data_IF_839046183134
#
_entry.id   IF_839046183134
#
_cell.length_a   1.000
_cell.length_b   1.000
_cell.length_c   1.000
_cell.angle_alpha   90.00
_cell.angle_beta   90.00
_cell.angle_gamma   90.00
#
_symmetry.space_group_name_H-M   'P 1'
#
loop_
_entity.id
_entity.type
_entity.pdbx_description
1 polymer ?
#
# COMPACT_ATOMS: atom_id res chain seq x y z
N UNK A 1 -24.60 -19.87 6.45
CA UNK A 1 -25.16 -18.54 5.41
C UNK A 1 -24.25 -17.10 5.59
N UNK A 2 -23.32 -17.09 5.32
CA UNK A 2 -22.14 -15.80 5.85
C UNK A 2 -22.48 -14.50 4.70
N UNK A 3 -23.39 -13.15 4.89
CA UNK A 3 -23.88 -12.43 4.11
C UNK A 3 -22.47 -11.82 3.65
N UNK A 4 -21.72 -10.96 2.26
CA UNK A 4 -21.10 -10.42 2.01
C UNK A 4 -20.44 -9.85 2.90
N UNK A 5 -19.12 -10.05 2.43
CA UNK A 5 -18.10 -9.13 3.70
C UNK A 5 -18.32 -7.70 3.92
N UNK A 6 -18.61 -6.88 4.73
CA UNK A 6 -19.14 -5.49 5.38
C UNK A 6 -17.96 -4.42 4.74
N UNK A 7 -16.92 -5.52 4.31
CA UNK A 7 -15.75 -4.34 3.89
C UNK A 7 -15.69 -3.44 3.01
N UNK A 8 -15.49 -2.12 3.07
CA UNK A 8 -15.35 -1.19 2.19
C UNK A 8 -14.44 -1.58 1.19
N UNK A 9 -14.20 -0.34 -0.34
CA UNK A 9 -12.87 -0.76 -0.71
C UNK A 9 -11.60 -0.50 -0.24
N UNK A 10 -11.54 0.35 0.98
CA UNK A 10 -10.76 0.05 1.88
C UNK A 10 -10.00 -0.97 2.68
N UNK A 11 -11.34 -1.58 3.04
CA UNK A 11 -10.65 -2.94 3.85
C UNK A 11 -10.43 -3.70 2.70
N UNK A 12 -11.39 -3.93 2.08
CA UNK A 12 -10.63 -5.23 0.86
C UNK A 12 -9.39 -4.71 0.46
N UNK A 13 -8.94 -3.69 -0.74
CA UNK A 13 -7.57 -3.61 -0.68
C UNK A 13 -6.48 -3.94 0.62
N UNK A 14 -6.88 -3.16 1.56
CA UNK A 14 -5.45 -3.77 2.68
C UNK A 14 -5.85 -5.43 2.66
N UNK A 15 -6.47 -5.73 2.60
CA UNK A 15 -6.74 -7.29 2.95
C UNK A 15 -5.78 -7.99 1.63
N UNK A 16 -5.85 -7.86 0.18
CA UNK A 16 -5.18 -7.61 -1.06
C UNK A 16 -3.45 -7.32 -0.54
N UNK A 17 -3.59 -6.46 -0.50
CA UNK A 17 -1.68 -5.32 -0.22
C UNK A 17 -1.17 -5.30 0.95
N UNK A 18 -2.09 -5.81 1.76
CA UNK A 18 -1.02 -6.11 2.80
C UNK A 18 -0.41 -7.38 3.12
N UNK A 19 -0.91 -8.46 2.30
CA UNK A 19 0.12 -9.90 1.53
C UNK A 19 1.26 -9.15 0.70
N UNK A 20 2.52 -9.60 1.57
CA UNK A 20 3.61 -9.22 0.72
C UNK A 20 4.04 -10.13 -0.95
N UNK A 21 3.46 -11.44 -0.68
CA UNK A 21 3.80 -12.21 -1.65
C UNK A 21 2.91 -11.43 -2.77
N UNK A 22 1.65 -10.54 -2.63
CA UNK A 22 0.73 -10.35 -3.94
C UNK A 22 2.05 -9.16 -4.17
N UNK A 23 2.35 -8.24 -3.71
CA UNK A 23 2.70 -7.04 -3.65
C UNK A 23 4.41 -8.01 -4.63
N UNK A 24 5.01 -8.54 -4.47
CA UNK A 24 5.89 -9.29 -5.00
C UNK A 24 5.72 -9.94 -6.59
N UNK A 25 4.75 -10.48 -6.59
CA UNK A 25 3.85 -10.77 -7.63
C UNK A 25 3.42 -10.55 -8.57
N UNK A 26 2.78 -9.18 -8.29
CA UNK A 26 2.51 -8.39 -9.25
C UNK A 26 3.67 -7.50 -9.62
N UNK A 27 4.36 -7.30 -8.90
CA UNK A 27 5.78 -6.63 -9.28
C UNK A 27 6.13 -7.54 -10.66
N UNK A 28 6.95 -8.57 -10.18
CA UNK A 28 7.42 -9.42 -11.46
C UNK A 28 6.37 -9.75 -12.48
N UNK A 29 5.19 -9.82 -12.62
CA UNK A 29 3.91 -9.63 -13.79
C UNK A 29 4.18 -8.45 -14.42
N UNK A 30 4.50 -7.06 -13.61
CA UNK A 30 4.52 -6.03 -14.17
C UNK A 30 5.62 -6.09 -15.40
N UNK A 31 6.79 -6.51 -14.25
CA UNK A 31 8.41 -7.07 -14.97
C UNK A 31 8.28 -7.80 -16.56
N UNK A 32 7.45 -8.25 -16.53
CA UNK A 32 6.90 -9.42 -18.01
C UNK A 32 6.86 -10.94 -17.32
N UNK A 33 6.93 -10.88 -16.15
CA UNK A 33 7.01 -12.78 -15.56
C UNK A 33 5.29 -13.13 -15.90
N UNK A 34 5.17 -14.50 -16.97
CA UNK A 34 4.25 -15.31 -17.21
C UNK A 34 4.09 -16.67 -16.69
N UNK A 35 5.09 -17.49 -16.78
CA UNK A 35 4.95 -18.54 -16.58
C UNK A 35 4.77 -18.71 -15.11
N UNK A 36 5.06 -20.00 -14.38
CA UNK A 36 5.25 -20.77 -13.02
C UNK A 36 6.45 -20.10 -12.74
N UNK A 37 7.33 -20.56 -13.31
CA UNK A 37 8.79 -21.00 -13.45
C UNK A 37 9.25 -19.61 -13.43
N UNK A 38 8.71 -18.34 -14.17
CA UNK A 38 9.67 -16.92 -13.86
C UNK A 38 9.21 -16.80 -12.08
N UNK A 39 8.18 -16.65 -11.95
CA UNK A 39 7.43 -16.02 -10.09
C UNK A 39 8.44 -17.36 -9.55
N UNK A 40 9.03 -18.22 -9.75
CA UNK A 40 9.18 -19.52 -8.80
C UNK A 40 10.88 -18.96 -8.42
N UNK A 41 11.38 -17.78 -9.20
CA UNK A 41 12.89 -17.68 -8.38
C UNK A 41 12.25 -16.21 -7.26
N UNK A 42 11.42 -16.07 -6.96
CA UNK A 42 11.08 -15.75 -5.44
C UNK A 42 11.23 -16.58 -4.67
N UNK A 43 11.95 -16.14 -3.21
CA UNK A 43 11.83 -17.07 -2.05
C UNK A 43 10.71 -17.58 -1.79
N UNK A 44 9.70 -17.88 -2.56
CA UNK A 44 8.55 -18.50 -2.13
C UNK A 44 8.40 -20.00 -2.25
N UNK A 45 7.93 -20.69 -1.09
CA UNK A 45 7.66 -22.51 -2.16
C UNK A 45 6.56 -22.53 -2.85
N UNK A 46 6.77 -23.63 -3.72
CA UNK A 46 5.50 -23.82 -4.60
C UNK A 46 4.84 -24.16 -4.27
N UNK A 47 3.72 -24.27 -2.74
CA UNK A 47 2.77 -24.42 -2.63
C UNK A 47 2.05 -22.94 -2.35
N UNK A 48 2.81 -21.80 -1.88
CA UNK A 48 2.48 -21.28 -1.43
C UNK A 48 2.59 -20.10 -2.60
N UNK A 49 3.29 -19.87 -3.67
CA UNK A 49 3.00 -19.53 -4.74
C UNK A 49 2.13 -20.06 -5.49
N UNK A 50 1.54 -21.36 -5.84
CA UNK A 50 0.35 -22.02 -6.31
C UNK A 50 -0.78 -21.51 -5.46
N UNK A 51 -0.90 -21.29 -4.48
CA UNK A 51 -1.95 -20.55 -3.87
C UNK A 51 -2.23 -18.99 -3.65
N UNK A 52 -1.20 -18.44 -4.58
CA UNK A 52 -1.56 -16.75 -4.42
C UNK A 52 -1.47 -16.90 -5.73
N UNK A 53 -1.23 -17.39 -6.49
CA UNK A 53 -1.27 -16.82 -8.11
C UNK A 53 -3.10 -17.53 -8.12
N UNK A 54 -3.58 -18.42 -7.51
CA UNK A 54 -5.08 -18.67 -7.62
C UNK A 54 -5.99 -17.70 -7.13
N UNK A 55 -5.11 -17.10 -5.79
CA UNK A 55 -5.89 -16.36 -5.10
C UNK A 55 -6.11 -14.65 -6.18
N UNK A 56 -4.64 -14.49 -6.48
CA UNK A 56 -4.26 -13.15 -7.51
C UNK A 56 -5.51 -13.23 -9.42
N UNK A 57 -5.60 -14.63 -9.45
CA UNK A 57 -6.90 -14.88 -10.21
C UNK A 57 -7.96 -14.92 -10.07
N UNK A 58 -8.68 -15.41 -9.00
CA UNK A 58 -9.63 -14.96 -8.02
C UNK A 58 -10.17 -13.46 -8.12
N UNK A 59 -9.73 -13.39 -7.38
CA UNK A 59 -9.52 -11.30 -7.28
C UNK A 59 -9.24 -10.63 -8.76
N UNK A 60 -9.46 -11.20 -10.07
CA UNK A 60 -9.15 -10.76 -11.00
C UNK A 60 -8.08 -9.86 -11.16
N UNK A 61 -6.96 -10.14 -10.65
CA UNK A 61 -5.23 -9.06 -10.96
C UNK A 61 -4.71 -9.86 -11.79
N UNK A 62 -4.70 -11.39 -11.87
CA UNK A 62 -4.14 -12.27 -13.05
C UNK A 62 -5.10 -12.89 -13.67
N UNK A 63 -5.08 -12.71 -15.23
CA UNK A 63 -5.68 -14.45 -15.77
C UNK A 63 -5.11 -15.36 -16.12
N UNK A 64 -5.09 -16.64 -16.20
CA UNK A 64 -4.67 -17.87 -16.29
C UNK A 64 -5.62 -17.83 -17.70
N UNK A 65 -4.08 -18.28 -18.53
CA UNK A 65 -4.53 -18.58 -19.73
C UNK A 65 -3.58 -20.15 -20.21
N UNK A 66 -4.26 -20.97 -20.55
CA UNK A 66 -4.20 -22.16 -21.18
C UNK A 66 -3.44 -22.29 -22.51
N UNK A 67 -2.54 -22.63 -22.43
CA UNK A 67 -2.11 -22.83 -23.88
C UNK A 67 -1.35 -24.16 -24.67
N UNK A 68 -1.81 -24.85 -24.04
CA UNK A 68 -1.62 -26.58 -23.95
C UNK A 68 -2.04 -27.48 -23.05
N UNK A 69 -2.76 -28.24 -23.28
CA UNK A 69 -3.55 -29.33 -22.40
C UNK A 69 -3.20 -30.49 -21.90
N UNK A 70 -1.99 -31.04 -22.77
CA UNK A 70 -1.07 -32.49 -22.59
C UNK A 70 0.42 -31.94 -22.42
N UNK A 71 1.24 -31.83 -21.33
CA UNK A 71 0.86 -31.73 -20.34
C UNK A 71 -0.14 -30.08 -20.13
N UNK A 72 -0.94 -30.09 -18.92
CA UNK A 72 -1.49 -28.62 -19.02
C UNK A 72 -0.16 -27.82 -18.89
N UNK A 73 -0.50 -26.56 -19.56
CA UNK A 73 0.69 -25.28 -19.41
C UNK A 73 -0.17 -24.33 -19.27
N UNK A 74 -0.73 -23.22 -18.54
CA UNK A 74 -0.86 -22.03 -18.08
C UNK A 74 0.11 -20.64 -18.10
N UNK A 75 0.04 -19.56 -18.68
CA UNK A 75 0.24 -18.63 -18.04
C UNK A 75 -0.74 -17.23 -17.54
N UNK A 76 0.35 -16.83 -16.69
CA UNK A 76 -0.48 -15.92 -15.75
C UNK A 76 -0.45 -14.14 -16.07
N UNK A 77 -1.47 -13.82 -17.36
CA UNK A 77 -1.68 -12.13 -17.42
C UNK A 77 -1.85 -11.21 -16.53
N UNK A 78 -1.72 -9.79 -16.42
CA UNK A 78 -1.76 -9.06 -15.64
C UNK A 78 -2.92 -8.58 -16.39
N UNK A 79 -4.53 -8.06 -15.22
CA UNK A 79 -5.30 -7.61 -15.82
C UNK A 79 -5.02 -6.28 -15.55
N UNK A 80 -5.82 -5.32 -15.83
CA UNK A 80 -6.13 -3.79 -16.08
C UNK A 80 -6.47 -3.54 -14.26
N UNK A 81 -6.66 -4.11 -13.59
CA UNK A 81 -6.47 -3.97 -12.17
C UNK A 81 -5.25 -4.15 -11.62
N UNK A 82 -4.65 -5.04 -12.25
CA UNK A 82 -2.94 -5.24 -11.97
C UNK A 82 -2.07 -4.18 -12.12
N UNK A 83 -2.48 -4.12 -13.62
CA UNK A 83 -1.51 -2.80 -14.06
C UNK A 83 -1.10 -1.73 -13.48
N UNK A 84 -2.88 -1.11 -12.72
CA UNK A 84 -3.08 -0.28 -12.37
C UNK A 84 -2.28 -0.08 -11.14
N UNK A 85 -1.84 -0.86 -10.25
CA UNK A 85 -0.63 -1.01 -9.21
C UNK A 85 0.32 -0.47 -8.85
N UNK A 86 0.80 -0.16 -10.40
CA UNK A 86 2.48 0.52 -10.72
C UNK A 86 2.66 2.04 -9.49
N UNK A 87 1.51 2.54 -9.48
CA UNK A 87 1.87 3.69 -8.78
C UNK A 87 2.11 3.09 -7.57
N UNK A 88 1.88 2.09 -6.77
CA UNK A 88 1.82 1.70 -5.37
C UNK A 88 3.40 1.69 -4.97
N UNK A 89 3.83 0.60 -6.15
CA UNK A 89 5.15 -0.14 -6.29
C UNK A 89 6.32 0.75 -6.44
N UNK A 90 5.69 2.02 -7.04
CA UNK A 90 6.64 3.33 -7.19
C UNK A 90 6.74 3.84 -6.34
N UNK A 91 5.94 4.07 -5.41
CA UNK A 91 5.68 5.50 -4.29
C UNK A 91 6.43 4.36 -2.95
N UNK A 92 5.98 3.06 -3.29
CA UNK A 92 7.11 2.00 -1.87
C UNK A 92 8.53 1.92 -2.35
N UNK A 93 9.09 1.79 -3.49
CA UNK A 93 10.18 1.80 -3.94
C UNK A 93 11.38 2.81 -3.56
N UNK A 94 10.38 4.39 -4.34
CA UNK A 94 10.69 5.46 -3.79
C UNK A 94 11.25 5.40 -2.10
N UNK A 95 9.67 5.43 -1.34
CA UNK A 95 9.92 5.14 0.40
C UNK A 95 10.90 4.40 0.50
N UNK A 96 11.33 3.33 0.71
CA UNK A 96 11.97 2.47 0.98
C UNK A 96 13.19 3.05 0.72
N UNK A 97 13.95 3.20 -0.86
CA UNK A 97 15.07 3.19 -0.73
C UNK A 97 15.42 5.15 -0.25
N UNK A 98 14.49 5.96 -0.06
CA UNK A 98 14.89 6.96 0.53
C UNK A 98 15.37 6.85 2.13
N UNK A 99 14.16 6.22 2.66
CA UNK A 99 14.11 6.53 4.42
C UNK A 99 14.61 4.97 4.89
N UNK A 100 15.04 3.65 4.24
CA UNK A 100 15.10 2.63 5.21
C UNK A 100 16.60 2.56 4.70
N UNK A 101 17.68 2.31 6.00
CA UNK A 101 18.78 2.13 5.64
C UNK A 101 19.69 1.50 5.20
N UNK A 102 19.08 0.28 5.47
CA UNK A 102 19.35 -0.94 4.80
C UNK A 102 19.17 -0.72 2.94
N UNK A 103 18.24 -0.05 2.48
CA UNK A 103 17.73 -0.07 1.08
C UNK A 103 18.12 1.10 0.10
N UNK A 104 18.78 2.03 1.21
CA UNK A 104 19.68 3.23 0.47
C UNK A 104 20.47 2.66 -0.61
N UNK A 105 21.46 1.67 0.06
CA UNK A 105 22.44 0.92 -1.09
C UNK A 105 22.27 0.30 -1.70
N UNK A 106 21.14 -0.82 -1.80
CA UNK A 106 20.48 -1.33 -2.26
C UNK A 106 19.47 -1.95 -3.35
N UNK A 107 18.60 -0.41 -3.09
CA UNK A 107 17.48 -0.60 -4.50
C UNK A 107 18.09 0.78 -5.53
N UNK A 108 18.17 0.16 -6.60
CA UNK A 108 18.53 1.30 -8.03
C UNK A 108 17.62 2.21 -7.95
N UNK A 109 18.33 3.21 -8.36
CA UNK A 109 17.33 4.76 -8.88
C UNK A 109 16.86 4.02 -10.12
N UNK A 110 15.48 4.90 -9.90
CA UNK A 110 14.26 4.85 -11.48
C UNK A 110 14.58 6.21 -12.29
N UNK A 111 14.60 5.60 -13.87
CA UNK A 111 15.08 6.28 -14.68
C UNK A 111 13.96 6.42 -15.16
N UNK A 112 13.21 7.86 -15.81
CA UNK A 112 12.28 8.22 -16.64
C UNK A 112 12.63 8.33 -18.04
N UNK A 113 11.80 6.98 -18.87
CA UNK A 113 12.21 7.14 -19.75
C UNK A 113 11.90 8.41 -20.96
N UNK A 114 10.88 8.65 -20.72
CA UNK A 114 10.80 10.09 -21.74
C UNK A 114 11.55 11.53 -21.60
N UNK A 115 12.22 11.39 -20.51
CA UNK A 115 13.25 12.93 -20.07
C UNK A 115 14.71 12.15 -19.93
N UNK A 116 14.94 10.73 -19.53
CA UNK A 116 16.33 10.00 -19.77
C UNK A 116 16.72 10.26 -18.55
N UNK A 117 15.98 11.12 -17.35
CA UNK A 117 17.16 11.44 -16.17
C UNK A 117 16.49 10.45 -15.13
N UNK A 118 17.50 10.21 -14.04
CA UNK A 118 17.12 9.53 -13.15
C UNK A 118 15.85 10.31 -12.10
N UNK A 119 15.13 9.65 -11.60
CA UNK A 119 13.47 10.54 -10.74
C UNK A 119 13.37 9.73 -9.25
N UNK A 120 12.91 10.80 -8.59
CA UNK A 120 12.37 10.44 -7.70
C UNK A 120 10.44 11.20 -7.87
N UNK A 121 9.79 9.81 -7.87
CA UNK A 121 7.82 10.15 -7.82
C UNK A 121 7.69 11.22 -7.19
N UNK A 122 7.20 12.01 -7.57
CA UNK A 122 6.20 13.64 -7.00
C UNK A 122 4.94 13.40 -7.03
N UNK A 123 4.27 13.03 -5.50
CA UNK A 123 3.06 12.82 -5.54
C UNK A 123 2.02 14.45 -6.28
N UNK A 124 1.15 14.53 -7.18
CA UNK A 124 0.45 15.85 -7.77
C UNK A 124 -0.63 15.14 -7.28
N UNK A 125 -1.83 16.57 -7.45
CA UNK A 125 -3.33 16.85 -7.76
C UNK A 125 -3.41 16.03 -9.48
N UNK A 126 -4.69 15.50 -9.74
CA UNK A 126 -4.50 14.65 -10.78
C UNK A 126 -5.52 15.92 -11.94
N UNK A 127 -5.95 17.05 -10.82
CA UNK A 127 -7.17 17.99 -11.66
C UNK A 127 -5.84 19.46 -11.60
N UNK A 128 -5.33 20.16 -10.73
CA UNK A 128 -4.50 21.08 -11.10
C UNK A 128 -3.11 20.78 -11.41
N UNK A 129 -2.78 19.51 -11.52
CA UNK A 129 -1.14 18.68 -11.95
C UNK A 129 -0.48 19.97 -10.91
N UNK A 130 -0.54 20.01 -9.79
CA UNK A 130 0.60 20.49 -8.84
C UNK A 130 0.76 19.38 -7.99
N UNK A 131 2.33 19.55 -7.65
CA UNK A 131 2.93 18.59 -6.72
C UNK A 131 2.06 18.79 -5.13
N UNK A 132 1.75 18.22 -4.04
CA UNK A 132 0.87 17.90 -3.27
C UNK A 132 1.42 17.22 -2.11
N UNK A 133 1.54 18.27 -1.24
CA UNK A 133 1.90 17.29 0.70
C UNK A 133 1.07 17.60 1.19
N UNK A 134 0.78 16.04 1.68
CA UNK A 134 -0.64 15.07 3.08
C UNK A 134 -0.98 16.35 3.68
N UNK A 135 -0.14 17.57 3.80
CA UNK A 135 -1.38 18.83 4.85
C UNK A 135 -2.31 19.12 4.05
N UNK A 136 -1.94 19.43 2.38
CA UNK A 136 -2.80 20.14 1.85
C UNK A 136 -4.16 19.11 1.17
N UNK A 137 -4.28 18.14 1.43
CA UNK A 137 -5.23 17.00 1.23
C UNK A 137 -6.37 17.05 2.32
N UNK A 138 -7.47 17.51 2.44
CA UNK A 138 -8.37 17.12 3.36
C UNK A 138 -9.03 16.09 3.23
N UNK A 139 -9.33 14.72 3.95
CA UNK A 139 -9.87 13.57 3.78
C UNK A 139 -11.10 13.21 4.90
N UNK A 140 -12.31 12.97 3.85
CA UNK A 140 -13.45 13.01 5.52
C UNK A 140 -13.83 11.15 4.58
N UNK A 141 -15.01 10.66 5.62
CA UNK A 141 -15.61 9.56 5.15
C UNK A 141 -16.88 9.71 4.34
N UNK A 142 -16.37 9.09 2.71
CA UNK A 142 -17.52 9.27 2.37
C UNK A 142 -18.56 8.45 2.42
N UNK A 143 -19.74 7.56 1.76
CA UNK A 143 -20.87 7.40 2.10
C UNK A 143 -20.86 5.93 2.44
N UNK A 144 -19.82 4.71 2.09
CA UNK A 144 -18.98 3.72 2.49
C UNK A 144 -18.40 3.32 3.62
N UNK A 145 -17.87 4.49 4.19
CA UNK A 145 -16.70 5.22 4.46
C UNK A 145 -16.86 4.72 6.51
N UNK A 146 -16.16 4.66 7.49
CA UNK A 146 -16.01 4.36 8.24
C UNK A 146 -15.26 3.23 9.08
N UNK A 147 -14.55 3.13 10.25
CA UNK A 147 -13.35 2.36 10.45
C UNK A 147 -13.68 0.77 11.02
N UNK A 148 -14.74 0.61 10.89
CA UNK A 148 -15.67 -0.60 10.77
C UNK A 148 -15.53 -1.43 9.81
N UNK A 149 -15.46 -0.99 8.32
CA UNK A 149 -15.55 -1.54 7.20
C UNK A 149 -14.65 -1.48 6.45
N UNK A 150 -13.38 -0.44 7.27
CA UNK A 150 -12.00 -0.53 6.61
C UNK A 150 -11.35 -1.36 7.50
N UNK A 151 -11.39 -1.84 8.40
CA UNK A 151 -10.91 -2.35 9.36
C UNK A 151 -11.74 -3.94 9.96
N UNK A 152 -12.16 -4.85 9.05
CA UNK A 152 -13.06 -5.77 9.27
C UNK A 152 -13.04 -6.65 10.39
N UNK A 153 -14.25 -6.67 11.63
CA UNK A 153 -13.87 -7.71 12.65
C UNK A 153 -13.48 -8.94 12.26
N UNK A 154 -14.10 -9.40 10.96
CA UNK A 154 -14.24 -11.15 10.74
C UNK A 154 -13.78 -11.00 8.96
N UNK A 155 -12.01 -11.41 8.68
CA UNK A 155 -12.34 -12.51 7.69
C UNK A 155 -11.30 -13.52 8.11
N UNK A 156 -12.08 -14.90 8.18
CA UNK A 156 -11.64 -16.13 8.62
C UNK A 156 -9.97 -16.33 7.78
N UNK A 157 -9.65 -16.45 9.51
CA UNK A 157 -8.03 -17.62 8.84
C UNK A 157 -7.49 -17.52 7.94
N UNK A 158 -5.95 -16.98 8.28
CA UNK A 158 -4.59 -17.97 8.17
C UNK A 158 -3.85 -17.21 8.96
N UNK A 159 -3.42 -17.66 10.01
CA UNK A 159 -1.93 -17.58 10.26
C UNK A 159 -1.15 -17.61 9.38
N UNK A 160 -0.63 -16.02 8.76
CA UNK A 160 0.67 -16.01 8.48
C UNK A 160 1.69 -16.82 9.68
N UNK A 161 2.39 -18.29 9.41
CA UNK A 161 3.23 -18.86 10.38
C UNK A 161 4.67 -17.77 9.56
N UNK A 162 4.88 -17.35 10.39
CA UNK A 162 6.69 -16.03 10.14
C UNK A 162 7.42 -17.29 10.31
N UNK A 163 7.21 -17.99 9.53
CA UNK A 163 8.94 -18.70 8.89
C UNK A 163 9.06 -18.45 7.52
N UNK A 164 8.98 -17.13 7.50
CA UNK A 164 9.63 -16.30 6.14
C UNK A 164 11.04 -15.97 6.77
N UNK A 165 12.11 -15.83 6.21
CA UNK A 165 13.76 -16.17 6.31
C UNK A 165 13.87 -14.53 6.65
N UNK A 166 14.52 -13.86 7.61
CA UNK A 166 14.56 -12.93 7.73
C UNK A 166 15.10 -11.62 6.37
N UNK A 167 15.83 -12.13 5.21
CA UNK A 167 15.95 -11.69 4.31
C UNK A 167 15.05 -11.74 2.73
N UNK A 168 14.19 -12.11 3.19
CA UNK A 168 13.48 -12.44 1.98
C UNK A 168 12.35 -11.30 1.62
N UNK A 169 12.34 -10.50 2.17
CA UNK A 169 11.39 -8.95 2.17
C UNK A 169 12.19 -7.88 1.52
N UNK A 170 11.83 -7.54 -0.14
CA UNK A 170 11.91 -6.46 -0.84
C UNK A 170 11.74 -5.35 0.01
N UNK A 171 10.67 -5.19 1.02
CA UNK A 171 10.64 -3.97 1.45
C UNK A 171 9.91 -4.32 3.21
N UNK A 172 11.04 -4.10 3.99
CA UNK A 172 10.63 -4.70 5.12
C UNK A 172 9.37 -3.78 6.14
N UNK A 173 10.26 -2.71 6.31
CA UNK A 173 9.38 -1.80 6.50
C UNK A 173 7.90 -1.20 6.22
N UNK A 174 7.56 -1.03 4.50
CA UNK A 174 6.48 -0.98 4.22
C UNK A 174 5.51 -2.33 4.65
N UNK A 175 6.01 -3.44 4.75
CA UNK A 175 5.49 -4.37 5.35
C UNK A 175 4.70 -4.76 6.77
N UNK A 176 6.28 -3.78 7.76
CA UNK A 176 5.59 -3.34 8.66
C UNK A 176 4.50 -2.16 9.09
N UNK A 177 4.43 -1.31 8.20
CA UNK A 177 3.06 -0.02 8.38
C UNK A 177 2.22 -0.80 7.44
N UNK A 178 2.18 -1.76 6.69
CA UNK A 178 1.12 -1.98 5.78
C UNK A 178 0.69 -3.78 5.43
N UNK A 179 1.55 -4.70 6.43
CA UNK A 179 1.34 -5.86 6.26
C UNK A 179 0.42 -6.39 7.14
N UNK A 180 -0.07 -5.69 8.07
CA UNK A 180 -1.11 -6.27 8.78
C UNK A 180 -2.50 -5.21 9.00
N UNK A 181 -3.75 -5.93 9.19
CA UNK A 181 -4.89 -5.09 9.04
C UNK A 181 -4.71 -3.75 10.19
N UNK A 182 -4.07 -4.12 11.61
CA UNK A 182 -3.98 -3.24 12.58
C UNK A 182 -2.74 -2.16 12.45
N UNK A 183 -1.49 -2.40 11.75
CA UNK A 183 -0.78 -1.48 11.42
C UNK A 183 -1.62 -0.49 10.56
N UNK A 184 -1.71 -1.00 9.52
CA UNK A 184 -2.57 -0.15 7.86
C UNK A 184 -3.97 0.88 8.56
N UNK A 185 -4.30 0.46 9.97
CA UNK A 185 -5.77 1.26 10.67
C UNK A 185 -4.87 2.50 11.57
N UNK A 186 -3.64 1.95 12.43
CA UNK A 186 -3.08 2.49 13.08
C UNK A 186 -2.87 4.12 12.45
N UNK A 187 -1.85 3.76 11.55
CA UNK A 187 -1.00 4.61 10.36
C UNK A 187 -2.63 5.33 9.46
N UNK A 188 -3.85 4.63 9.21
CA UNK A 188 -4.32 5.27 8.66
C UNK A 188 -5.31 6.51 9.54
N UNK A 189 -5.72 6.22 11.50
CA UNK A 189 -5.71 7.00 12.11
C UNK A 189 -4.81 8.26 12.59
N UNK A 190 -3.92 8.07 12.42
CA UNK A 190 -2.32 9.12 12.79
C UNK A 190 -2.62 9.73 11.18
N UNK A 191 -2.83 9.62 10.01
CA UNK A 191 -2.55 10.65 9.63
C UNK A 191 -4.53 11.30 9.13
N UNK A 192 -5.03 10.79 9.31
CA UNK A 192 -6.76 11.39 9.98
C UNK A 192 -6.70 12.35 11.68
N UNK A 193 -5.23 12.48 11.93
CA UNK A 193 -4.92 13.20 12.93
C UNK A 193 -5.15 12.67 14.17
N UNK A 194 -5.51 11.38 14.56
CA UNK A 194 -5.26 10.95 15.41
C UNK A 194 -3.90 10.48 16.51
N UNK A 195 -3.66 10.64 17.80
CA UNK A 195 -2.94 11.20 18.11
C UNK A 195 -2.39 10.60 19.75
N UNK A 196 -3.53 10.45 20.55
CA UNK A 196 -3.59 9.87 21.84
C UNK A 196 -3.83 8.06 21.61
N UNK A 197 -2.95 7.40 22.39
CA UNK A 197 -3.39 5.93 22.58
C UNK A 197 -4.77 5.57 22.61
N UNK A 198 -5.80 6.26 23.83
CA UNK A 198 -7.13 5.89 23.84
C UNK A 198 -7.77 5.93 22.94
N UNK A 199 -7.93 7.15 21.83
CA UNK A 199 -7.92 7.76 20.58
C UNK A 199 -8.11 6.41 19.75
N UNK A 200 -7.09 5.96 19.17
CA UNK A 200 -6.44 4.62 18.61
C UNK A 200 -7.24 3.50 19.14
N UNK A 201 -7.36 3.46 20.20
CA UNK A 201 -7.76 2.30 20.76
C UNK A 201 -9.46 2.07 20.66
N UNK A 202 -9.90 3.20 20.73
CA UNK A 202 -11.62 4.00 20.58
C UNK A 202 -12.28 3.53 19.09
N UNK A 203 -11.72 4.37 18.63
CA UNK A 203 -11.77 4.41 16.80
C UNK A 203 -11.84 3.36 16.20
N UNK A 204 -10.40 2.41 16.41
CA UNK A 204 -10.81 1.24 15.98
C UNK A 204 -10.99 0.00 16.33
N UNK A 205 -11.62 0.32 17.76
CA UNK A 205 -12.38 -1.35 18.60
C UNK A 205 -11.01 -2.26 18.90
N UNK A 206 -9.60 -1.66 18.82
CA UNK A 206 -8.39 -2.53 18.78
C UNK A 206 -8.48 -2.87 20.51
N UNK A 207 -7.72 -3.87 20.77
CA UNK A 207 -7.22 -4.47 22.00
C UNK A 207 -6.01 -3.84 22.10
N UNK A 208 -5.93 -3.01 23.64
CA UNK A 208 -4.86 -2.50 24.06
C UNK A 208 -3.35 -2.52 23.79
N UNK A 209 -3.15 -3.86 24.11
CA UNK A 209 -1.76 -4.31 23.46
C UNK A 209 -1.48 -4.43 21.92
N UNK A 210 -2.78 -4.71 21.24
CA UNK A 210 -2.16 -4.36 19.96
C UNK A 210 -1.87 -3.14 19.52
N UNK A 211 -2.44 -2.26 20.03
CA UNK A 211 -2.70 -0.88 19.55
C UNK A 211 -0.75 -0.54 20.24
N UNK A 212 -0.38 -0.65 21.67
CA UNK A 212 0.72 -0.59 22.47
C UNK A 212 1.70 -1.33 21.46
N UNK A 213 2.02 -2.43 20.91
CA UNK A 213 2.80 -3.07 19.87
C UNK A 213 2.89 -2.42 18.72
N UNK A 214 1.71 -1.83 17.83
CA UNK A 214 1.92 -1.12 16.87
C UNK A 214 2.60 -0.15 17.00
N UNK A 215 2.20 1.22 17.82
CA UNK A 215 2.82 2.23 17.95
C UNK A 215 4.12 2.44 18.51
N UNK A 216 4.88 0.89 19.51
CA UNK A 216 6.10 1.09 19.97
C UNK A 216 6.99 0.58 18.14
N UNK A 217 6.50 -0.18 17.27
CA UNK A 217 6.81 -0.57 16.04
C UNK A 217 7.43 0.92 15.02
N UNK A 218 6.17 1.31 15.11
CA UNK A 218 6.17 2.60 14.70
C UNK A 218 7.54 3.89 14.83
N UNK A 219 7.58 3.54 16.33
CA UNK A 219 8.49 4.67 16.91
C UNK A 219 10.07 4.16 16.83
N UNK A 220 10.09 2.95 16.80
CA UNK A 220 11.41 1.76 16.81
C UNK A 220 11.90 2.09 15.16
N UNK A 221 10.56 1.83 13.94
CA UNK A 221 11.15 2.36 12.46
C UNK A 221 11.13 3.89 12.14
N UNK A 222 10.54 4.45 13.15
CA UNK A 222 10.82 6.10 13.17
C UNK A 222 9.76 7.26 12.26
N UNK A 223 8.74 6.17 12.12
CA UNK A 223 7.53 6.82 11.39
C UNK A 223 6.37 7.52 12.45
N UNK A 224 6.53 7.42 13.63
CA UNK A 224 5.73 7.77 14.44
C UNK A 224 7.04 8.67 15.44
N UNK A 225 6.65 9.65 16.08
CA UNK A 225 7.54 9.72 17.68
C UNK A 225 6.63 10.34 18.76
N UNK A 226 7.13 9.50 19.85
CA UNK A 226 6.46 9.53 21.09
C UNK A 226 6.58 11.22 21.59
N UNK A 227 5.98 11.53 21.93
CA UNK A 227 5.92 12.92 22.93
C UNK A 227 5.34 12.94 24.30
N UNK A 228 5.69 13.92 25.00
CA UNK A 228 5.04 13.96 26.19
C UNK A 228 3.84 14.76 25.99
N UNK A 229 2.70 14.87 26.37
CA UNK A 229 1.63 15.57 26.17
C UNK A 229 2.33 17.12 27.04
N UNK A 230 2.00 18.39 26.29
CA UNK A 230 2.36 19.84 27.08
C UNK A 230 1.58 19.72 28.81
N UNK A 231 0.24 19.01 29.22
CA UNK A 231 -0.55 19.33 30.31
C UNK A 231 -0.45 18.30 31.38
N UNK A 232 0.05 17.25 30.85
CA UNK A 232 0.19 15.81 31.56
C UNK A 232 1.33 14.79 30.89
N UNK A 233 2.67 14.97 32.10
CA UNK A 233 3.51 14.34 31.62
C UNK A 233 3.38 12.56 31.41
N UNK A 234 2.74 11.76 32.22
CA UNK A 234 1.92 10.82 32.16
C UNK A 234 1.50 10.46 30.94
N UNK A 235 0.94 11.62 30.18
CA UNK A 235 0.44 11.21 28.54
C UNK A 235 0.96 10.76 27.49
N UNK A 236 1.09 10.51 26.34
CA UNK A 236 2.22 10.47 25.23
C UNK A 236 1.19 10.66 24.36
N UNK A 237 1.30 11.59 23.21
CA UNK A 237 1.03 11.69 21.71
C UNK A 237 2.17 11.00 21.05
N UNK A 238 1.30 10.53 19.73
CA UNK A 238 2.22 9.91 18.70
C UNK A 238 1.91 10.70 17.45
N UNK A 239 2.96 11.46 16.90
CA UNK A 239 3.29 12.34 15.98
C UNK A 239 3.85 11.60 15.00
N UNK A 240 3.32 11.86 13.37
CA UNK A 240 3.86 11.56 12.48
C UNK A 240 5.45 12.44 11.60
N UNK A 241 6.48 11.77 11.87
CA UNK A 241 7.56 11.87 11.62
C UNK A 241 7.80 12.17 10.12
N UNK A 242 8.85 13.00 10.02
CA UNK A 242 9.10 13.39 8.00
C UNK A 242 9.01 11.77 7.70
N UNK A 243 10.02 10.88 8.02
CA UNK A 243 9.58 9.53 7.86
C UNK A 243 8.44 9.05 7.30
N UNK A 244 7.29 9.63 8.02
CA UNK A 244 5.95 8.91 8.46
C UNK A 244 5.07 9.43 7.25
N UNK A 245 5.24 11.26 7.19
CA UNK A 245 5.00 11.42 5.93
C UNK A 245 5.01 11.38 4.64
N UNK A 246 6.35 10.99 4.81
CA UNK A 246 6.86 10.49 3.03
C UNK A 246 6.36 8.98 2.56
N UNK A 247 5.69 8.81 3.81
CA UNK A 247 5.40 7.44 3.23
C UNK A 247 3.42 7.27 2.62
N UNK A 248 2.98 8.58 2.86
CA UNK A 248 1.47 9.17 2.01
C UNK A 248 1.42 8.82 0.60
N UNK A 249 2.23 8.48 0.06
CA UNK A 249 2.30 8.67 -1.77
C UNK A 249 1.78 7.22 -2.05
N UNK A 250 1.98 6.32 -0.70
CA UNK A 250 1.61 4.59 -1.01
C UNK A 250 0.43 4.68 -0.35
N UNK A 251 -0.42 5.48 0.39
CA UNK A 251 -1.54 5.39 1.26
C UNK A 251 -2.39 5.93 0.13
N UNK A 252 -1.98 6.76 -0.75
CA UNK A 252 -3.31 8.19 -1.66
C UNK A 252 -2.96 7.24 -2.78
N UNK A 253 -1.99 6.38 -3.07
CA UNK A 253 -2.29 5.27 -4.63
C UNK A 253 -3.02 4.17 -4.54
N UNK A 254 -2.30 3.79 -3.23
CA UNK A 254 -3.47 2.61 -2.81
C UNK A 254 -4.97 2.63 -2.43
N UNK A 255 -5.17 3.72 -1.51
CA UNK A 255 -6.52 4.01 -1.45
C UNK A 255 -7.09 4.17 -2.70
N UNK A 256 -6.92 5.03 -4.16
CA UNK A 256 -7.36 5.64 -4.91
C UNK A 256 -7.55 4.35 -6.02
N UNK A 257 -6.45 2.88 -5.77
CA UNK A 257 -6.62 1.86 -6.93
C UNK A 257 -7.82 1.16 -5.98
N UNK A 258 -7.86 0.88 -4.74
CA UNK A 258 -9.06 0.30 -4.37
C UNK A 258 -10.40 0.74 -4.44
N UNK A 259 -10.52 2.03 -4.75
CA UNK A 259 -11.93 3.15 -4.70
C UNK A 259 -12.36 2.05 -5.97
N UNK A 260 -11.64 2.52 -7.18
CA UNK A 260 -11.81 2.02 -8.85
C UNK A 260 -11.47 1.06 -8.96
N UNK A 261 -11.04 -0.22 -8.13
CA UNK A 261 -11.14 -1.60 -8.59
C UNK A 261 -11.47 -2.47 -7.26
N UNK A 262 -11.90 -2.22 -6.76
CA UNK A 262 -12.25 -2.63 -5.54
C UNK A 262 -13.65 -1.97 -4.72
N UNK A 263 -14.10 -0.77 -5.11
CA UNK A 263 -15.33 0.27 -5.05
C UNK A 263 -17.39 -1.08 -4.76
N UNK A 264 -17.38 -0.29 -4.15
CA UNK A 264 -18.67 -0.89 -3.66
C UNK A 264 -20.04 -0.06 -4.16
N UNK A 265 -20.89 -0.29 -4.35
CA UNK A 265 -22.77 0.08 -4.89
C UNK A 265 -22.94 1.45 -4.18
N UNK A 266 -22.05 1.51 -2.84
CA UNK A 266 -22.79 2.49 -2.00
C UNK A 266 -22.10 3.84 -1.73
N UNK A 267 -21.10 3.70 -3.02
CA UNK A 267 -20.21 5.00 -3.01
C UNK A 267 -18.63 4.63 -2.38
N UNK A 268 -17.44 5.66 -2.53
CA UNK A 268 -16.57 5.49 -2.27
C UNK A 268 -16.83 5.46 -0.58
N UNK A 269 -15.17 4.98 0.20
CA UNK A 269 -14.75 5.20 1.78
C UNK A 269 -14.35 6.34 2.11
N UNK A 270 -13.57 6.62 0.81
CA UNK A 270 -13.21 8.13 1.26
C UNK A 270 -13.14 9.26 0.21
N UNK A 271 -13.35 10.60 1.11
CA UNK A 271 -13.30 11.36 -0.31
C UNK A 271 -11.96 12.60 0.44
N UNK A 272 -11.41 12.80 -0.87
CA UNK A 272 -10.08 13.56 -0.78
C UNK A 272 -10.34 14.38 -1.38
N UNK A 273 -10.08 15.80 -0.98
CA UNK A 273 -10.23 17.33 -1.31
C UNK A 273 -8.92 17.81 -1.34
N UNK A 274 -8.20 18.29 -2.39
CA UNK A 274 -7.04 19.24 -2.59
C UNK A 274 -7.25 20.98 -2.31
N UNK A 275 -7.02 20.77 -1.01
CA UNK A 275 -7.08 22.29 -0.13
C UNK A 275 -7.25 23.61 -1.44
N UNK A 276 -5.49 23.60 -2.10
CA UNK A 276 -5.11 24.80 -2.52
C UNK A 276 -5.75 25.04 -3.57
N UNK A 277 -6.47 23.77 -4.69
CA UNK A 277 -7.06 24.21 -5.45
C UNK A 277 -8.74 23.84 -5.53
N UNK A 278 -9.06 23.18 -4.63
CA UNK A 278 -10.37 22.88 -4.07
C UNK A 278 -11.04 21.78 -4.80
N UNK A 279 -10.89 21.14 -5.72
CA UNK A 279 -10.94 19.54 -5.90
C UNK A 279 -11.06 18.81 -5.42
N UNK A 280 -11.79 17.73 -5.99
CA UNK A 280 -11.48 16.25 -5.69
C UNK A 280 -10.02 16.13 -5.81
N UNK A 281 -9.15 15.49 -4.93
CA UNK A 281 -7.87 15.12 -5.18
C UNK A 281 -8.03 13.23 -5.74
N UNK A 282 -7.35 13.39 -6.89
CA UNK A 282 -6.85 12.29 -7.70
C UNK A 282 -5.45 12.00 -7.57
N UNK A 283 -4.86 11.25 -6.79
CA UNK A 283 -3.31 10.69 -6.64
C UNK A 283 -2.94 10.59 -8.13
N UNK A 284 -1.97 11.30 -8.53
CA UNK A 284 -1.19 11.05 -9.51
C UNK A 284 0.69 11.60 -9.44
N UNK A 285 1.57 10.46 -10.13
CA UNK A 285 3.01 10.93 -9.74
C UNK A 285 3.22 11.34 -10.89
N UNK A 286 3.88 12.17 -10.51
CA UNK A 286 4.92 12.91 -12.12
C UNK A 286 6.48 12.93 -11.36
N UNK A 287 6.83 13.25 -12.28
CA UNK A 287 8.52 13.04 -12.58
C UNK A 287 9.18 14.34 -12.10
N UNK A 288 9.96 14.74 -10.71
CA UNK A 288 10.25 16.02 -10.24
C UNK A 288 11.22 16.49 -11.61
N UNK A 289 12.11 15.97 -12.30
CA UNK A 289 12.87 16.57 -13.69
C UNK A 289 12.34 16.92 -14.47
N UNK A 290 11.19 16.67 -14.92
CA UNK A 290 10.25 17.25 -16.29
C UNK A 290 8.93 17.54 -15.85
N UNK A 291 8.55 17.67 -14.77
CA UNK A 291 7.30 17.45 -13.96
C UNK A 291 5.78 16.70 -15.30
N UNK A 292 6.35 15.64 -16.54
CA UNK A 292 5.63 14.78 -16.69
C UNK A 292 4.76 13.66 -15.77
N UNK A 293 3.50 13.47 -15.98
CA UNK A 293 3.04 12.51 -15.24
C UNK A 293 3.67 11.27 -15.54
N UNK A 294 3.69 10.33 -14.90
CA UNK A 294 4.36 8.96 -14.82
C UNK A 294 3.76 7.85 -15.32
N UNK A 295 3.89 7.05 -16.01
CA UNK A 295 3.24 6.05 -16.62
C UNK A 295 4.20 4.53 -16.41
N UNK A 296 3.95 3.51 -15.76
CA UNK A 296 4.58 2.46 -15.18
C UNK A 296 5.28 1.65 -16.27
N UNK A 297 4.91 1.97 -17.55
CA UNK A 297 6.09 1.68 -18.73
C UNK A 297 6.79 2.32 -18.76
N UNK A 298 7.15 3.70 -18.90
CA UNK A 298 8.04 4.76 -19.42
C UNK A 298 9.16 4.86 -17.57
N UNK A 299 9.03 4.09 -17.17
CA UNK A 299 10.15 3.65 -15.37
C UNK A 299 10.94 2.34 -16.16
N UNK A 300 12.28 2.64 -15.85
CA UNK A 300 13.33 2.13 -15.94
C UNK A 300 14.19 1.79 -14.24
N UNK A 301 14.43 0.82 -14.63
CA UNK A 301 15.68 0.82 -13.30
C UNK A 301 17.22 1.10 -13.59
N UNK A 302 17.84 1.95 -12.94
CA UNK A 302 19.77 2.21 -13.13
C UNK A 302 20.09 1.05 -13.01
N UNK A 303 21.01 0.05 -13.53
CA UNK A 303 22.16 -0.91 -13.31
C UNK A 303 23.05 -0.31 -12.55
#
# INVERSE_FOLDING_TARGET
MTGPDDANAVGRMLALLGDEWTLLIVRESLLGARRFTDFAALPISNAVLSNRLRSLVDDGLLERRVYQDQPPRADYHPTEPCRALWPVLVSIWHWERTWVEGHIRSLPAMRHQGCGQDFSPVLRCGHCRQPVHVVHIDASWGPSGGWRRSVPRAVTRRRVRTDAPPDAGLFPETMAIFGNRWASAIMGAAFLGTRRFTDFQTRLSAPAAVVADRLRLFCDIGVLQAAAHPGRADWSEYHLTPKGLAFYPVIATAIHWGETYLGAPDGPALLFTHTACGHPFVPELGCDQCAEALAGSAIGVVA
#
